data_IF_065802086765
#
_entry.id   IF_065802086765
#
_cell.length_a   1.000
_cell.length_b   1.000
_cell.length_c   1.000
_cell.angle_alpha   90.00
_cell.angle_beta   90.00
_cell.angle_gamma   90.00
#
_symmetry.space_group_name_H-M   'P 1'
#
loop_
_entity.id
_entity.type
_entity.pdbx_description
1 polymer ?
#
# COMPACT_ATOMS: atom_id res chain seq x y z
N UNK A 1 -13.94 -22.34 19.61
CA UNK A 1 -14.54 -20.77 18.15
C UNK A 1 -13.03 -20.32 18.74
N UNK A 2 -11.90 -20.46 18.21
CA UNK A 2 -10.57 -19.58 18.54
C UNK A 2 -11.11 -18.12 17.43
N UNK A 3 -11.41 -16.85 18.60
CA UNK A 3 -11.57 -15.68 18.59
C UNK A 3 -9.94 -15.31 17.80
N UNK A 4 -9.80 -15.34 16.60
CA UNK A 4 -8.82 -14.43 16.22
C UNK A 4 -8.88 -12.64 16.11
N UNK A 5 -8.44 -12.37 17.35
CA UNK A 5 -8.19 -11.13 17.65
C UNK A 5 -7.22 -10.45 16.53
N UNK A 6 -8.19 -9.89 15.90
CA UNK A 6 -7.16 -9.31 14.29
C UNK A 6 -7.01 -7.90 14.91
N UNK A 7 -5.96 -8.01 15.39
CA UNK A 7 -5.09 -6.94 15.87
C UNK A 7 -3.86 -5.93 14.67
N UNK A 8 -5.11 -6.52 13.61
CA UNK A 8 -3.86 -5.46 12.47
C UNK A 8 -5.09 -5.38 11.78
N UNK A 9 -5.23 -4.44 10.90
CA UNK A 9 -6.40 -4.06 10.21
C UNK A 9 -6.31 -5.02 8.81
N UNK A 10 -7.35 -5.58 8.50
CA UNK A 10 -7.40 -7.00 7.26
C UNK A 10 -7.93 -6.19 6.45
N UNK A 11 -7.48 -5.50 5.30
CA UNK A 11 -8.11 -5.21 4.23
C UNK A 11 -7.87 -6.39 3.48
N UNK A 12 -9.12 -6.53 3.37
CA UNK A 12 -9.51 -7.43 2.25
C UNK A 12 -8.93 -7.66 0.58
N UNK A 13 -7.86 -6.48 0.27
CA UNK A 13 -7.74 -6.45 -0.56
C UNK A 13 -6.74 -5.17 -0.56
N UNK A 14 -5.24 -5.46 -1.56
CA UNK A 14 -4.23 -4.74 -1.69
C UNK A 14 -4.99 -2.98 -1.82
N UNK A 15 -4.06 -1.46 -0.97
CA UNK A 15 -4.99 -0.94 -0.99
C UNK A 15 -3.78 -0.23 -2.45
N UNK A 16 -3.76 0.35 -3.79
CA UNK A 16 -3.60 0.62 -4.74
C UNK A 16 -4.06 2.20 -5.56
N UNK A 17 -2.60 2.85 -5.11
CA UNK A 17 -2.69 4.71 -5.63
C UNK A 17 -1.90 4.58 -7.01
N UNK A 18 -2.93 5.29 -7.75
CA UNK A 18 -2.18 5.44 -9.40
C UNK A 18 -0.99 6.91 -8.47
N UNK A 19 0.30 6.72 -9.16
CA UNK A 19 1.12 7.57 -8.83
C UNK A 19 1.98 7.87 -10.14
N UNK A 20 1.11 8.06 -11.10
CA UNK A 20 1.54 7.92 -12.58
C UNK A 20 2.21 9.08 -12.82
N UNK A 21 1.53 10.38 -12.53
CA UNK A 21 2.05 11.66 -12.46
C UNK A 21 2.77 12.24 -10.93
N UNK A 22 3.03 11.47 -10.27
CA UNK A 22 3.60 12.15 -9.10
C UNK A 22 5.19 12.74 -9.52
N UNK A 23 4.71 13.08 -9.19
CA UNK A 23 6.66 13.81 -9.18
C UNK A 23 7.34 13.01 -7.94
N UNK A 24 9.35 12.38 -8.43
CA UNK A 24 9.53 11.62 -7.63
C UNK A 24 10.24 12.05 -6.33
N UNK A 25 9.82 13.30 -6.10
CA UNK A 25 10.25 13.74 -5.37
C UNK A 25 9.25 13.84 -3.84
N UNK A 26 7.56 13.70 -4.32
CA UNK A 26 6.50 14.10 -3.67
C UNK A 26 6.56 12.02 -3.52
N UNK A 27 7.55 11.78 -3.99
CA UNK A 27 6.96 9.86 -3.63
C UNK A 27 7.00 9.52 -1.64
N UNK A 28 7.69 10.04 -1.71
CA UNK A 28 8.56 9.24 0.40
C UNK A 28 6.94 9.60 1.24
N UNK A 29 6.43 11.08 0.47
CA UNK A 29 4.98 11.80 1.38
C UNK A 29 3.67 10.66 1.10
N UNK A 30 3.80 10.47 -0.19
CA UNK A 30 2.64 9.58 -0.61
C UNK A 30 2.49 8.32 -0.10
N UNK A 31 4.16 7.23 0.03
CA UNK A 31 4.47 6.62 0.60
C UNK A 31 4.09 6.73 2.46
N UNK A 32 4.35 7.95 3.05
CA UNK A 32 3.96 7.86 3.81
C UNK A 32 2.47 7.91 4.60
N UNK A 33 1.85 8.55 3.44
CA UNK A 33 0.35 8.83 3.09
C UNK A 33 -0.55 7.83 3.10
N UNK A 34 0.32 6.11 2.20
CA UNK A 34 -0.39 5.36 2.43
C UNK A 34 0.32 3.63 2.86
N UNK A 35 0.78 4.33 3.60
CA UNK A 35 1.31 3.50 4.61
C UNK A 35 0.12 2.80 5.54
N UNK A 36 0.16 1.30 6.23
CA UNK A 36 -0.51 1.14 7.08
C UNK A 36 0.50 0.07 8.00
N UNK A 37 0.15 0.39 9.47
CA UNK A 37 0.59 -0.34 10.15
C UNK A 37 1.13 -2.32 10.09
N UNK A 38 1.79 -2.56 10.17
CA UNK A 38 2.09 -4.18 9.75
C UNK A 38 1.72 -4.49 8.27
N UNK A 39 2.48 -3.20 7.35
CA UNK A 39 2.26 -3.89 5.83
C UNK A 39 3.57 -3.04 5.32
N UNK A 40 3.83 -3.96 3.69
CA UNK A 40 5.19 -2.96 2.98
C UNK A 40 4.36 -2.12 1.85
N UNK A 41 5.12 -1.15 1.34
CA UNK A 41 4.77 -0.17 0.37
C UNK A 41 5.70 -0.43 -0.85
N UNK A 42 5.11 -0.89 -2.06
CA UNK A 42 5.98 -1.07 -3.28
C UNK A 42 5.01 -0.36 -4.33
N UNK A 43 6.80 -0.17 -5.49
CA UNK A 43 6.03 0.47 -6.49
C UNK A 43 5.35 -0.86 -7.71
N UNK A 44 4.05 -0.87 -8.39
CA UNK A 44 3.81 -1.70 -9.21
C UNK A 44 4.00 -0.96 -11.01
N UNK A 45 4.23 -1.42 -11.81
CA UNK A 45 3.96 -1.24 -12.98
C UNK A 45 2.91 -1.57 -13.72
N UNK A 46 1.83 -1.32 -14.79
CA UNK A 46 0.82 -2.14 -15.21
C UNK A 46 0.27 -1.02 -16.00
N UNK A 47 0.26 -1.72 -17.02
CA UNK A 47 -0.75 -0.90 -18.07
C UNK A 47 -0.44 0.31 -18.54
N UNK A 48 1.03 1.13 -18.63
CA UNK A 48 1.51 2.23 -18.81
C UNK A 48 1.69 3.16 -17.55
N UNK A 49 0.82 2.79 -16.13
CA UNK A 49 0.60 3.31 -15.50
C UNK A 49 1.22 2.76 -14.11
N UNK A 50 2.22 4.07 -13.10
CA UNK A 50 2.40 3.45 -12.06
C UNK A 50 2.07 3.49 -10.76
N UNK A 51 2.01 2.57 -9.71
CA UNK A 51 1.05 2.65 -9.05
C UNK A 51 1.97 2.33 -7.91
N UNK A 52 1.37 2.65 -6.38
CA UNK A 52 1.86 2.77 -4.95
C UNK A 52 1.05 1.53 -4.21
N UNK A 53 1.05 0.51 -3.99
CA UNK A 53 0.76 -0.59 -3.71
C UNK A 53 1.12 -1.01 -1.69
N UNK A 54 -0.10 -1.37 -1.32
CA UNK A 54 0.23 -1.25 -0.05
C UNK A 54 -0.64 -2.79 -0.01
N UNK A 55 0.74 -3.99 0.49
CA UNK A 55 0.20 -5.35 0.93
C UNK A 55 0.54 -5.80 2.34
N UNK A 56 -0.01 -6.24 2.85
CA UNK A 56 0.07 -7.17 4.45
C UNK A 56 1.60 -7.33 4.08
N UNK A 57 2.35 -7.16 5.47
CA UNK A 57 3.62 -7.80 5.83
C UNK A 57 3.23 -9.51 5.75
N UNK A 58 3.74 -10.59 5.78
CA UNK A 58 3.24 -12.20 6.05
C UNK A 58 3.98 -11.86 7.69
#
# INVERSE_FOLDING_TARGET
MSAVTADRPRYATPTRVDVTECRTDRLPDRVRANRVDGSEVHLERRGGRTFLVTRPTE
#
